data_IF_528378595258
#
_entry.id   IF_528378595258
#
_cell.length_a   1.000
_cell.length_b   1.000
_cell.length_c   1.000
_cell.angle_alpha   90.00
_cell.angle_beta   90.00
_cell.angle_gamma   90.00
#
_symmetry.space_group_name_H-M   'P 1'
#
loop_
_entity.id
_entity.type
_entity.pdbx_description
1 polymer ?
#
# COMPACT_ATOMS: atom_id res chain seq x y z
N UNK A 1 -41.48 18.32 6.53
CA UNK A 1 -39.96 19.06 6.30
C UNK A 1 -38.94 18.20 6.12
N UNK A 2 -38.88 17.98 4.60
CA UNK A 2 -38.05 16.99 4.74
C UNK A 2 -36.90 17.43 3.75
N UNK A 3 -36.01 17.68 4.77
CA UNK A 3 -33.97 18.16 4.40
C UNK A 3 -33.56 17.82 3.18
N UNK A 4 -34.01 18.05 2.26
CA UNK A 4 -33.48 18.13 0.71
C UNK A 4 -32.01 18.25 0.78
N UNK A 5 -31.44 16.52 0.77
CA UNK A 5 -29.92 16.32 0.36
C UNK A 5 -29.73 17.67 -0.50
N UNK A 6 -28.58 18.55 0.10
CA UNK A 6 -28.07 19.62 -0.30
C UNK A 6 -27.18 19.23 -1.83
N UNK A 7 -28.65 19.13 -3.13
CA UNK A 7 -27.65 18.92 -4.69
C UNK A 7 -26.68 19.83 -4.51
N UNK A 8 -25.51 19.08 -4.44
CA UNK A 8 -24.22 19.63 -4.72
C UNK A 8 -24.18 19.46 -6.03
N UNK A 9 -24.29 21.07 -6.80
CA UNK A 9 -24.53 20.99 -8.45
C UNK A 9 -22.62 21.25 -8.75
N UNK A 10 -22.14 20.56 -8.22
CA UNK A 10 -20.67 21.11 -8.86
C UNK A 10 -20.06 19.06 -8.79
N UNK A 11 -19.97 19.07 -9.60
CA UNK A 11 -19.25 17.99 -10.47
C UNK A 11 -17.51 17.80 -9.33
N UNK A 12 -16.71 16.71 -8.56
CA UNK A 12 -15.91 16.70 -8.09
C UNK A 12 -15.02 16.43 -9.04
N UNK A 13 -13.61 16.06 -8.75
CA UNK A 13 -12.37 15.29 -9.97
C UNK A 13 -12.38 14.23 -8.92
N UNK A 14 -12.84 13.27 -10.11
CA UNK A 14 -12.89 11.86 -10.09
C UNK A 14 -11.50 11.34 -10.54
N UNK A 15 -11.23 10.37 -9.99
CA UNK A 15 -9.81 9.10 -10.86
C UNK A 15 -10.54 8.96 -11.90
N UNK A 16 -9.71 8.80 -12.73
CA UNK A 16 -10.33 8.10 -13.89
C UNK A 16 -10.66 6.36 -13.75
N UNK A 17 -11.92 5.81 -14.20
CA UNK A 17 -12.01 4.38 -13.48
C UNK A 17 -12.20 4.12 -12.19
N UNK A 18 -12.65 5.41 -11.71
CA UNK A 18 -13.35 5.73 -9.91
C UNK A 18 -12.28 4.98 -8.71
N UNK A 19 -12.84 4.53 -7.73
CA UNK A 19 -12.23 4.32 -7.15
C UNK A 19 -11.35 3.02 -6.73
N UNK A 20 -11.79 2.26 -7.58
CA UNK A 20 -11.47 0.90 -7.77
C UNK A 20 -9.94 0.84 -8.96
N UNK A 21 -10.15 1.69 -10.14
CA UNK A 21 -8.88 2.18 -10.72
C UNK A 21 -7.89 2.48 -9.82
N UNK A 22 -8.20 3.36 -8.78
CA UNK A 22 -7.15 4.50 -8.10
C UNK A 22 -6.61 3.61 -6.85
N UNK A 23 -7.41 2.39 -7.01
CA UNK A 23 -6.41 1.37 -5.57
C UNK A 23 -5.59 0.47 -6.54
N UNK A 24 -5.91 0.35 -7.80
CA UNK A 24 -5.34 -0.85 -8.34
C UNK A 24 -4.14 0.10 -8.78
N UNK A 25 -3.79 1.39 -9.17
CA UNK A 25 -2.93 2.01 -9.54
C UNK A 25 -1.84 2.19 -8.38
N UNK A 26 -2.57 2.96 -7.00
CA UNK A 26 -1.68 3.11 -6.19
C UNK A 26 -1.11 1.63 -5.65
N UNK A 27 -1.42 -0.21 -6.15
CA UNK A 27 -0.93 -0.99 -5.42
C UNK A 27 0.19 -1.55 -6.84
N UNK A 28 -0.33 -1.12 -8.25
CA UNK A 28 0.74 -1.56 -8.87
C UNK A 28 1.91 -0.81 -8.84
N UNK A 29 2.17 0.79 -8.62
CA UNK A 29 2.85 1.88 -8.80
C UNK A 29 3.71 2.00 -7.45
N UNK A 30 3.26 1.36 -6.63
CA UNK A 30 3.58 1.67 -5.04
C UNK A 30 4.89 0.91 -4.65
N UNK A 31 6.00 1.52 -4.78
CA UNK A 31 7.28 1.23 -4.09
C UNK A 31 7.08 0.88 -3.32
N UNK A 32 7.99 -0.02 -2.18
CA UNK A 32 7.92 0.06 -0.37
C UNK A 32 9.14 0.65 -0.45
N UNK A 33 9.62 1.23 0.66
CA UNK A 33 10.95 1.76 0.37
C UNK A 33 11.84 1.15 1.28
N UNK A 34 13.02 0.29 0.95
CA UNK A 34 13.97 -0.31 1.84
C UNK A 34 14.48 -0.40 3.47
N UNK A 35 14.17 1.13 3.73
CA UNK A 35 13.90 1.50 5.39
C UNK A 35 12.68 0.91 5.72
N UNK A 36 11.80 1.07 5.55
CA UNK A 36 10.65 0.79 6.23
C UNK A 36 10.51 -0.93 5.96
N UNK A 37 11.14 -1.80 5.06
CA UNK A 37 11.11 -3.35 4.83
C UNK A 37 11.80 -3.20 5.90
N UNK A 38 13.20 -3.13 6.09
CA UNK A 38 14.28 -3.46 7.18
C UNK A 38 13.77 -3.19 8.19
N UNK A 39 13.14 -2.17 8.70
CA UNK A 39 12.58 -1.85 10.07
C UNK A 39 11.04 -2.41 10.03
N UNK A 40 10.47 -3.28 9.21
CA UNK A 40 9.18 -3.57 9.71
C UNK A 40 8.24 -2.70 9.60
N UNK A 41 8.05 -1.82 9.16
CA UNK A 41 7.14 -0.28 9.13
C UNK A 41 6.28 -0.62 8.46
N UNK A 42 4.84 -0.74 8.38
CA UNK A 42 3.41 -0.67 8.51
C UNK A 42 2.84 -0.26 8.91
N UNK A 43 1.46 0.63 7.83
CA UNK A 43 0.53 1.04 8.56
C UNK A 43 -0.61 1.95 7.61
N UNK A 44 -0.58 3.53 8.03
CA UNK A 44 -1.49 3.97 6.94
C UNK A 44 -1.31 5.49 6.53
N UNK A 45 -0.28 5.73 5.79
CA UNK A 45 -0.01 7.19 5.60
C UNK A 45 -1.22 8.03 5.23
N UNK A 46 -1.68 9.41 5.72
CA UNK A 46 -3.28 10.12 5.55
C UNK A 46 -2.57 11.51 4.91
N UNK A 47 -2.62 11.97 3.80
CA UNK A 47 -1.99 12.84 3.41
C UNK A 47 -3.33 13.87 2.36
N UNK A 48 -3.56 14.99 2.42
CA UNK A 48 -4.10 16.23 1.59
C UNK A 48 -3.81 16.31 0.46
N UNK A 49 -4.31 16.55 -0.38
CA UNK A 49 -3.72 17.16 -1.96
C UNK A 49 -4.83 17.91 -2.11
N UNK A 50 -4.40 19.30 -2.85
CA UNK A 50 -5.39 20.04 -3.77
C UNK A 50 -5.26 19.41 -5.09
N UNK A 51 -6.71 19.30 -5.79
CA UNK A 51 -7.08 18.91 -6.57
C UNK A 51 -7.31 20.35 -7.55
N UNK A 52 -6.83 21.01 -9.09
CA UNK A 52 -7.02 21.70 -9.82
C UNK A 52 -8.36 21.15 -10.59
N UNK A 53 -8.75 22.43 -11.38
CA UNK A 53 -9.99 22.38 -12.13
C UNK A 53 -9.79 21.25 -13.86
N UNK A 54 -8.24 21.22 -13.88
CA UNK A 54 -7.45 20.38 -15.33
C UNK A 54 -7.17 19.01 -14.45
N UNK A 55 -7.29 18.95 -13.14
CA UNK A 55 -7.33 17.72 -12.47
C UNK A 55 -5.73 16.96 -11.88
N UNK A 56 -5.23 18.44 -12.04
CA UNK A 56 -3.63 18.46 -11.66
C UNK A 56 -3.44 18.11 -10.05
N UNK A 57 -2.79 17.63 -9.45
CA UNK A 57 -2.40 17.56 -8.17
C UNK A 57 -1.59 18.97 -7.75
N UNK A 58 -1.55 20.01 -6.59
CA UNK A 58 -0.93 20.33 -5.98
C UNK A 58 -0.82 20.46 -4.62
N UNK A 59 -0.45 21.13 -4.38
CA UNK A 59 -0.32 21.37 -2.60
C UNK A 59 -0.40 20.31 -1.84
N UNK A 60 0.76 18.82 -1.74
CA UNK A 60 0.32 18.06 -1.19
C UNK A 60 1.04 17.99 0.37
N UNK A 61 0.19 17.75 1.25
CA UNK A 61 0.70 17.59 2.36
C UNK A 61 0.33 16.73 3.23
N UNK A 62 1.22 15.66 3.76
CA UNK A 62 0.96 14.88 5.06
C UNK A 62 0.17 15.11 6.52
N UNK A 63 -1.13 14.39 6.65
CA UNK A 63 -1.39 14.64 7.67
C UNK A 63 -0.78 13.65 8.68
N UNK A 64 -0.74 12.62 8.51
CA UNK A 64 -0.26 11.71 9.24
C UNK A 64 0.51 10.50 8.54
N UNK A 65 2.01 10.49 8.91
CA UNK A 65 3.58 9.74 8.42
C UNK A 65 3.11 8.81 9.34
N UNK A 66 4.01 7.45 8.77
CA UNK A 66 4.35 6.55 9.72
C UNK A 66 6.30 6.27 9.32
N UNK A 67 6.34 7.39 8.66
CA UNK A 67 8.23 7.19 8.29
C UNK A 67 8.94 6.42 7.64
N UNK A 68 9.86 6.12 8.03
CA UNK A 68 10.75 5.18 7.16
C UNK A 68 10.68 5.29 5.36
N UNK A 69 10.95 6.35 4.66
CA UNK A 69 10.50 7.00 3.39
C UNK A 69 9.29 6.60 3.05
N UNK A 70 8.21 6.12 3.65
CA UNK A 70 6.61 5.67 3.38
C UNK A 70 5.80 6.60 2.98
N UNK A 71 6.36 8.52 3.55
CA UNK A 71 5.40 9.62 3.61
C UNK A 71 5.76 10.05 2.38
N UNK A 72 7.29 9.92 1.96
CA UNK A 72 7.59 10.61 0.51
C UNK A 72 7.49 9.77 -0.74
N UNK A 73 7.12 8.38 -0.52
CA UNK A 73 6.64 7.26 -1.26
C UNK A 73 5.43 8.14 -2.05
N UNK A 74 4.31 7.77 -0.68
CA UNK A 74 3.03 9.01 -0.54
C UNK A 74 2.65 9.78 -1.23
N UNK A 75 3.49 10.76 -1.09
CA UNK A 75 3.28 12.06 -1.83
C UNK A 75 3.91 11.69 -3.47
N UNK A 76 5.23 11.09 -3.59
CA UNK A 76 5.17 10.94 -5.01
C UNK A 76 4.07 10.07 -5.92
N UNK A 77 3.33 8.98 -5.34
CA UNK A 77 2.19 8.70 -5.75
C UNK A 77 1.31 9.48 -6.42
N UNK A 78 0.96 10.25 -5.27
CA UNK A 78 0.25 11.35 -5.23
C UNK A 78 -0.04 12.48 -6.01
N UNK A 79 1.28 12.97 -6.44
CA UNK A 79 1.83 13.47 -7.36
C UNK A 79 2.21 13.47 -8.88
N UNK A 80 1.92 12.19 -8.82
CA UNK A 80 2.77 11.30 -10.61
C UNK A 80 0.66 10.76 -10.85
N UNK A 81 -0.45 11.05 -10.07
CA UNK A 81 -1.98 10.97 -10.45
C UNK A 81 -2.41 12.06 -11.02
N UNK A 82 -3.07 11.81 -12.36
CA UNK A 82 -3.77 12.66 -12.85
C UNK A 82 -5.59 12.50 -12.40
N UNK A 83 -6.24 13.37 -11.80
CA UNK A 83 -7.74 13.24 -11.97
C UNK A 83 -8.33 13.85 -12.82
N UNK A 84 -9.88 13.27 -13.06
CA UNK A 84 -10.54 13.62 -14.58
C UNK A 84 -11.27 15.13 -13.85
N UNK A 85 -10.53 15.94 -14.88
CA UNK A 85 -11.12 17.25 -15.24
C UNK A 85 -12.25 17.90 -15.08
N UNK A 86 -12.69 18.39 -14.41
CA UNK A 86 -14.36 18.73 -13.89
C UNK A 86 -14.54 20.30 -15.13
N UNK A 87 -15.55 20.24 -15.90
CA UNK A 87 -16.20 21.55 -16.35
C UNK A 87 -17.20 21.67 -15.63
N UNK A 88 -17.10 22.56 -14.18
CA UNK A 88 -18.13 23.20 -13.74
C UNK A 88 -18.93 24.63 -14.27
N UNK A 89 -20.02 24.11 -15.85
CA UNK A 89 -20.64 25.39 -15.98
C UNK A 89 -19.85 26.85 -16.05
N UNK A 90 -18.08 26.60 -16.36
CA UNK A 90 -17.59 27.72 -16.27
C UNK A 90 -16.75 28.13 -15.15
N UNK A 91 -17.07 27.17 -14.10
CA UNK A 91 -16.17 27.59 -12.55
C UNK A 91 -15.45 26.87 -12.62
N UNK A 92 -14.39 27.42 -12.31
CA UNK A 92 -12.80 26.67 -11.88
C UNK A 92 -12.72 26.63 -10.51
N UNK A 93 -12.85 24.97 -10.47
CA UNK A 93 -12.68 24.08 -8.88
C UNK A 93 -11.65 23.59 -8.26
N UNK A 94 -11.27 24.73 -7.43
CA UNK A 94 -9.72 23.80 -6.60
C UNK A 94 -10.56 22.89 -5.36
N UNK A 95 -10.17 21.64 -5.72
CA UNK A 95 -11.16 20.69 -4.09
C UNK A 95 -9.87 20.12 -3.55
N UNK A 96 -9.92 19.85 -2.48
CA UNK A 96 -8.50 19.54 -1.51
C UNK A 96 -9.39 18.44 -0.76
N UNK A 97 -8.96 17.64 -1.13
CA UNK A 97 -8.82 15.71 -0.82
C UNK A 97 -7.55 15.06 0.12
N UNK A 98 -8.64 14.14 0.74
CA UNK A 98 -7.59 13.36 2.02
C UNK A 98 -8.14 12.02 1.29
N UNK A 99 -6.23 11.46 1.07
CA UNK A 99 -6.15 10.29 0.70
C UNK A 99 -5.58 9.61 2.06
N UNK A 100 -5.80 8.42 1.97
CA UNK A 100 -5.58 7.15 2.79
C UNK A 100 -4.75 6.33 2.19
N UNK A 101 -3.28 6.13 2.02
CA UNK A 101 -2.36 4.71 1.38
C UNK A 101 -1.74 4.01 2.34
N UNK A 102 -2.60 2.88 1.92
CA UNK A 102 -1.86 1.76 2.88
C UNK A 102 -0.45 0.88 2.84
N UNK A 103 0.30 0.93 3.49
CA UNK A 103 1.68 0.10 3.58
C UNK A 103 1.53 -0.89 4.58
N UNK A 104 1.34 -2.17 3.61
CA UNK A 104 1.29 -3.80 3.98
C UNK A 104 2.69 -4.55 3.41
N UNK A 105 3.81 -4.77 4.36
CA UNK A 105 4.58 -5.98 4.22
C UNK A 105 3.85 -7.33 3.42
N UNK A 106 4.13 -7.52 2.34
CA UNK A 106 3.60 -9.01 2.13
C UNK A 106 4.09 -10.13 3.67
N UNK A 107 2.91 -10.73 3.95
CA UNK A 107 3.43 -12.01 4.56
C UNK A 107 4.90 -12.38 4.41
N UNK A 108 5.50 -12.87 4.79
CA UNK A 108 7.05 -13.69 4.74
C UNK A 108 6.21 -14.88 4.39
N UNK A 109 6.66 -15.32 3.15
CA UNK A 109 6.55 -16.79 2.75
C UNK A 109 7.15 -17.24 4.15
N UNK A 110 7.22 -17.95 5.11
CA UNK A 110 8.32 -18.79 5.61
C UNK A 110 8.25 -19.72 5.15
N UNK A 111 8.93 -20.15 3.58
CA UNK A 111 8.99 -21.22 3.06
C UNK A 111 9.34 -22.66 4.02
N UNK A 112 8.32 -23.01 4.71
CA UNK A 112 8.50 -24.56 5.26
C UNK A 112 8.79 -25.36 4.17
N UNK A 113 9.98 -25.54 3.96
CA UNK A 113 11.35 -26.53 3.72
C UNK A 113 10.47 -27.61 4.02
N UNK A 114 9.75 -28.41 4.21
CA UNK A 114 9.08 -29.74 4.49
C UNK A 114 10.99 -30.34 3.02
N UNK A 115 11.84 -31.12 3.89
CA UNK A 115 12.51 -32.30 3.09
C UNK A 115 11.65 -33.82 3.11
N UNK A 116 11.10 -33.25 1.51
CA UNK A 116 10.68 -34.72 1.31
C UNK A 116 11.56 -36.01 0.92
N UNK A 117 12.45 -36.53 2.21
CA UNK A 117 12.95 -37.66 2.03
C UNK A 117 12.61 -38.52 0.64
N UNK A 118 12.79 -38.53 -0.81
CA UNK A 118 12.13 -38.96 -2.01
C UNK A 118 13.08 -40.86 -2.01
N UNK A 119 12.30 -41.60 -1.24
CA UNK A 119 12.27 -43.15 -0.52
C UNK A 119 11.31 -43.45 -2.11
N UNK A 120 12.62 -44.40 -2.53
CA UNK A 120 12.53 -46.04 -2.71
C UNK A 120 13.59 -46.65 -3.47
N UNK A 121 13.78 -48.43 -3.52
CA UNK A 121 13.48 -49.12 -2.49
C UNK A 121 14.57 -49.95 -2.20
N UNK A 122 14.35 -50.53 -1.15
CA UNK A 122 15.19 -52.57 -0.51
C UNK A 122 16.25 -52.36 -0.35
N UNK A 123 16.17 -53.73 0.54
CA UNK A 123 17.42 -54.40 1.29
C UNK A 123 18.62 -54.14 2.49
N UNK A 124 18.19 -54.45 3.73
CA UNK A 124 19.05 -55.22 4.40
C UNK A 124 19.74 -54.60 5.82
N UNK A 125 19.26 -55.28 6.94
CA UNK A 125 19.95 -55.08 8.07
C UNK A 125 20.43 -54.16 8.81
N UNK A 126 19.43 -53.48 9.89
CA UNK A 126 20.16 -52.61 10.96
C UNK A 126 21.22 -53.19 12.20
N UNK A 127 21.76 -52.78 12.77
CA UNK A 127 21.16 -51.48 13.71
C UNK A 127 22.32 -50.84 14.50
N UNK A 128 22.61 -50.25 15.63
CA UNK A 128 21.74 -48.93 15.58
C UNK A 128 22.77 -47.46 16.54
N UNK A 129 22.23 -46.58 16.66
CA UNK A 129 22.18 -45.55 17.91
C UNK A 129 24.02 -44.65 17.02
N UNK A 130 23.36 -43.40 17.27
CA UNK A 130 24.42 -42.34 17.95
C UNK A 130 23.44 -41.03 18.44
N UNK A 131 23.43 -40.85 19.90
CA UNK A 131 23.28 -39.43 20.73
C UNK A 131 24.30 -38.94 20.07
N UNK A 132 23.80 -37.62 20.05
CA UNK A 132 24.54 -36.55 20.82
C UNK A 132 23.86 -34.89 21.41
N UNK A 133 24.42 -34.69 22.62
CA UNK A 133 23.81 -33.77 22.91
C UNK A 133 24.57 -32.69 22.72
N UNK A 134 24.01 -31.51 23.18
CA UNK A 134 24.75 -30.17 22.95
C UNK A 134 25.09 -29.45 24.81
N UNK A 135 25.93 -28.90 25.29
CA UNK A 135 25.83 -28.41 26.77
C UNK A 135 26.14 -26.79 26.18
N UNK A 136 25.09 -26.27 27.37
CA UNK A 136 25.18 -24.63 27.37
C UNK A 136 26.04 -24.47 28.44
N UNK A 137 27.21 -23.57 28.22
CA UNK A 137 27.77 -22.83 28.95
C UNK A 137 27.51 -21.17 29.15
N UNK A 138 27.89 -21.02 30.50
CA UNK A 138 26.71 -20.13 31.16
C UNK A 138 27.25 -18.71 30.70
#
# INVERSE_FOLDING_TARGET
MGFSKNKIFLNLPEYPGGKLAFKKYLKENLVYPEEAKRNNVHGIVQLIAEIDDNGYVKNVIVEKGIGAGCDEEAVRLIKNVRFGGVKNRGIRLKTRKKFKIEFKLPAERRIKYSLKAKAKPENDNKPPNTSFNYTIDL
#
